data_IF_595272967823
#
_entry.id   IF_595272967823
#
_cell.length_a   1.000
_cell.length_b   1.000
_cell.length_c   1.000
_cell.angle_alpha   90.00
_cell.angle_beta   90.00
_cell.angle_gamma   90.00
#
_symmetry.space_group_name_H-M   'P 1'
#
loop_
_entity.id
_entity.type
_entity.pdbx_description
1 polymer ?
#
# COMPACT_ATOMS: atom_id res chain seq x y z
N UNK A 1 5.66 3.59 9.39
CA UNK A 1 6.91 2.89 9.80
C UNK A 1 6.03 1.72 10.40
N UNK A 2 5.96 0.82 9.86
CA UNK A 2 4.81 -0.33 10.05
C UNK A 2 6.04 -1.51 10.98
N UNK A 3 5.93 -1.18 12.22
CA UNK A 3 6.53 -2.02 13.19
C UNK A 3 5.56 -3.14 13.86
N UNK A 4 6.05 -4.68 13.71
CA UNK A 4 5.32 -5.72 13.77
C UNK A 4 6.45 -6.10 15.09
N UNK A 5 5.81 -5.88 16.08
CA UNK A 5 6.39 -7.00 17.68
C UNK A 5 5.86 -8.40 17.76
N UNK A 6 6.84 -8.97 17.47
CA UNK A 6 6.68 -10.21 17.95
C UNK A 6 6.40 -10.94 19.18
N UNK A 7 5.98 -12.09 19.55
CA UNK A 7 6.06 -12.60 21.00
C UNK A 7 6.57 -13.82 21.01
N UNK A 8 7.73 -14.12 22.22
CA UNK A 8 8.36 -15.03 22.26
C UNK A 8 7.40 -16.77 21.95
N UNK A 9 8.09 -17.48 21.21
CA UNK A 9 7.53 -18.62 20.88
C UNK A 9 5.98 -18.55 19.77
N UNK A 10 5.85 -17.20 18.76
CA UNK A 10 5.60 -17.52 17.34
C UNK A 10 6.33 -17.47 16.15
N UNK A 11 6.06 -18.54 15.48
CA UNK A 11 6.80 -18.73 14.18
C UNK A 11 6.82 -17.54 13.39
N UNK A 12 8.35 -17.44 12.60
CA UNK A 12 8.95 -16.26 12.34
C UNK A 12 7.93 -15.95 10.71
N UNK A 13 7.21 -17.31 10.33
CA UNK A 13 6.96 -16.97 9.20
C UNK A 13 4.97 -16.25 9.17
N UNK A 14 4.30 -16.65 10.45
CA UNK A 14 3.55 -15.64 10.51
C UNK A 14 3.48 -13.95 10.81
N UNK A 15 4.49 -13.78 11.61
CA UNK A 15 5.23 -12.42 11.74
C UNK A 15 5.55 -11.77 10.20
N UNK A 16 6.14 -12.65 9.26
CA UNK A 16 6.70 -12.03 7.92
C UNK A 16 5.40 -11.78 7.35
N UNK A 17 4.29 -12.32 7.30
CA UNK A 17 2.99 -12.78 6.85
C UNK A 17 2.24 -11.58 7.26
N UNK A 18 2.13 -10.87 8.59
CA UNK A 18 1.62 -10.05 9.24
C UNK A 18 1.93 -8.47 8.13
N UNK A 19 3.53 -8.71 8.61
CA UNK A 19 4.43 -7.73 8.32
C UNK A 19 3.97 -7.27 6.59
N UNK A 20 4.06 -8.47 6.08
CA UNK A 20 3.79 -8.35 4.02
C UNK A 20 2.12 -7.38 4.40
N UNK A 21 1.52 -8.03 4.84
CA UNK A 21 -0.34 -7.50 4.80
C UNK A 21 0.10 -6.14 5.39
N UNK A 22 0.86 -5.41 6.35
CA UNK A 22 0.90 -4.18 6.87
C UNK A 22 1.51 -3.37 6.22
N UNK A 23 2.59 -3.38 5.07
CA UNK A 23 3.30 -2.91 4.02
C UNK A 23 2.16 -3.32 2.88
N UNK A 24 1.37 -4.24 2.82
CA UNK A 24 0.37 -3.77 1.62
C UNK A 24 -0.64 -2.96 1.61
N UNK A 25 -1.26 -2.76 2.65
CA UNK A 25 -2.15 -1.88 3.46
C UNK A 25 -1.64 -0.34 3.35
N UNK A 26 -0.62 -0.61 3.64
CA UNK A 26 0.00 0.99 4.02
C UNK A 26 0.35 1.87 2.76
N UNK A 27 0.46 1.07 1.57
CA UNK A 27 0.48 0.97 0.30
C UNK A 27 2.01 1.83 -0.22
N UNK A 28 2.94 1.73 0.96
CA UNK A 28 4.37 2.53 0.60
C UNK A 28 5.08 2.35 -0.35
N UNK A 29 5.09 1.30 -0.96
CA UNK A 29 5.50 0.37 -2.41
C UNK A 29 4.43 1.78 -3.16
N UNK A 30 3.32 1.72 -3.54
CA UNK A 30 2.58 2.01 -4.85
C UNK A 30 3.01 3.59 -4.99
N UNK A 31 3.05 4.30 -3.71
CA UNK A 31 3.72 5.44 -3.26
C UNK A 31 5.30 6.08 -3.90
N UNK A 32 5.92 4.87 -3.49
CA UNK A 32 7.36 5.23 -3.76
C UNK A 32 7.22 5.54 -5.22
N UNK A 33 6.71 4.39 -5.89
CA UNK A 33 6.74 3.98 -7.18
C UNK A 33 6.19 5.20 -7.84
N UNK A 34 4.75 5.95 -7.17
CA UNK A 34 4.23 7.25 -7.87
C UNK A 34 5.01 8.81 -7.38
N UNK A 35 6.20 8.29 -6.53
CA UNK A 35 6.89 9.40 -6.06
C UNK A 35 8.74 9.74 -7.01
N UNK A 36 8.43 8.24 -7.81
CA UNK A 36 9.88 8.20 -8.83
C UNK A 36 10.08 9.15 -9.57
N UNK A 37 8.83 9.81 -10.00
CA UNK A 37 9.20 10.85 -11.24
C UNK A 37 8.33 12.31 -10.75
N UNK A 38 8.54 13.53 -11.13
CA UNK A 38 7.65 14.33 -11.00
C UNK A 38 6.32 14.07 -12.09
N UNK A 39 5.54 14.33 -11.36
CA UNK A 39 4.00 13.96 -12.11
C UNK A 39 3.82 15.44 -11.54
N UNK A 40 3.05 15.91 -12.79
CA UNK A 40 2.28 17.42 -12.60
C UNK A 40 1.02 17.47 -12.10
N UNK A 41 0.59 18.01 -11.36
CA UNK A 41 -0.93 18.31 -10.33
C UNK A 41 -1.87 18.38 -11.37
N UNK A 42 -2.07 18.45 -13.22
CA UNK A 42 -3.00 17.90 -13.43
C UNK A 42 -3.12 16.86 -13.99
N UNK A 43 -1.87 15.88 -14.01
CA UNK A 43 -1.61 14.64 -14.22
C UNK A 43 -2.26 13.54 -12.46
N UNK A 44 -1.84 14.38 -12.03
CA UNK A 44 -1.95 13.72 -10.06
C UNK A 44 -3.50 13.57 -10.11
N UNK A 45 -4.70 14.98 -10.34
CA UNK A 45 -5.51 14.85 -10.24
C UNK A 45 -6.62 14.01 -11.16
N UNK A 46 -5.80 14.14 -12.32
CA UNK A 46 -6.69 13.32 -13.35
C UNK A 46 -6.53 11.14 -13.32
N UNK A 47 -5.25 11.22 -12.48
CA UNK A 47 -5.09 10.17 -12.25
C UNK A 47 -6.12 9.83 -10.78
N UNK A 48 -6.21 10.65 -9.84
CA UNK A 48 -6.92 9.84 -9.10
C UNK A 48 -8.53 10.10 -9.52
N UNK A 49 -9.12 10.61 -10.32
CA UNK A 49 -10.42 10.62 -10.74
C UNK A 49 -10.84 9.74 -11.92
N UNK A 50 -10.11 8.59 -12.23
CA UNK A 50 -9.52 7.28 -12.49
C UNK A 50 -9.36 6.19 -12.03
N UNK A 51 -9.40 6.70 -10.71
CA UNK A 51 -9.35 5.50 -9.58
C UNK A 51 -10.27 4.82 -9.58
N UNK A 52 -9.89 3.42 -8.84
CA UNK A 52 -10.77 2.12 -9.63
C UNK A 52 -12.54 2.80 -9.36
N UNK A 53 -13.30 2.67 -10.43
CA UNK A 53 -14.55 3.13 -10.10
C UNK A 53 -15.10 1.42 -9.85
N UNK A 54 -14.61 1.22 -8.68
CA UNK A 54 -15.51 0.29 -7.78
C UNK A 54 -17.08 -0.21 -8.69
N UNK A 55 -16.59 -1.28 -9.15
CA UNK A 55 -17.69 -1.47 -10.05
C UNK A 55 -19.26 -1.69 -9.22
N UNK A 56 -19.84 -0.06 -9.49
CA UNK A 56 -21.31 -0.28 -9.40
C UNK A 56 -22.10 -0.97 -9.55
N UNK A 57 -21.82 -2.25 -9.39
CA UNK A 57 -22.80 -3.95 -9.77
C UNK A 57 -23.92 -3.61 -9.08
N UNK A 58 -25.05 -3.50 -9.72
CA UNK A 58 -26.11 -4.40 -8.97
C UNK A 58 -26.40 -5.84 -8.98
#
# INVERSE_FOLDING_TARGET
>A
MSEVKLKKGEPVEKALRRLKKKLDREGTLREARAHRHYEKPSEKRRRKARGPRNFMGF
#
